data_IF_910443357770
#
_entry.id   IF_910443357770
#
_cell.length_a   1.000
_cell.length_b   1.000
_cell.length_c   1.000
_cell.angle_alpha   90.00
_cell.angle_beta   90.00
_cell.angle_gamma   90.00
#
_symmetry.space_group_name_H-M   'P 1'
#
loop_
_entity.id
_entity.type
_entity.pdbx_description
1 polymer ?
#
# COMPACT_ATOMS: atom_id res chain seq x y z
N UNK A 1 0.47 0.72 27.70
CA UNK A 1 -0.65 1.48 28.59
C UNK A 1 -1.83 0.94 27.70
N UNK A 2 -2.36 1.51 26.61
CA UNK A 2 -3.27 0.97 25.80
C UNK A 2 -4.37 -0.54 26.15
N UNK A 3 -2.79 -1.37 25.89
CA UNK A 3 -3.42 -2.57 26.25
C UNK A 3 -3.90 -3.07 27.48
N UNK A 4 -3.28 -2.72 28.53
CA UNK A 4 -3.91 -2.84 30.26
C UNK A 4 -4.94 -1.97 30.04
N UNK A 5 -5.50 -0.85 29.58
CA UNK A 5 -6.72 0.00 30.06
C UNK A 5 -8.00 -1.16 28.62
N UNK A 6 -7.44 -1.96 28.03
CA UNK A 6 -8.45 -2.31 27.39
C UNK A 6 -8.53 -3.71 28.12
N UNK A 7 -8.01 -4.41 28.83
CA UNK A 7 -8.05 -5.58 29.32
C UNK A 7 -8.98 -5.22 30.65
N UNK A 8 -8.57 -4.12 31.49
CA UNK A 8 -9.44 -3.96 32.76
C UNK A 8 -10.66 -3.06 32.30
N UNK A 9 -10.70 -2.37 31.00
CA UNK A 9 -12.62 -1.86 30.64
C UNK A 9 -13.19 -3.26 30.19
N UNK A 10 -12.69 -4.47 29.54
CA UNK A 10 -13.59 -5.74 29.29
C UNK A 10 -14.24 -5.90 30.52
N UNK A 11 -13.40 -6.22 31.75
CA UNK A 11 -13.89 -6.98 32.70
C UNK A 11 -14.99 -5.99 33.74
N UNK A 12 -14.91 -4.39 33.46
CA UNK A 12 -15.62 -3.89 34.10
C UNK A 12 -16.97 -3.91 34.12
N UNK A 13 -17.79 -3.56 35.43
CA UNK A 13 -19.34 -3.55 35.32
C UNK A 13 -19.67 -1.65 34.89
N UNK A 14 -18.79 -1.15 35.08
CA UNK A 14 -19.04 0.38 35.47
C UNK A 14 -18.98 1.04 34.34
N UNK A 15 -20.47 1.63 34.25
CA UNK A 15 -21.47 2.11 33.24
C UNK A 15 -20.64 3.09 32.58
N UNK A 16 -19.48 4.01 33.31
CA UNK A 16 -18.52 4.78 32.85
C UNK A 16 -17.45 4.74 32.12
N UNK A 17 -16.80 3.54 32.02
CA UNK A 17 -15.96 2.42 31.50
C UNK A 17 -16.27 1.57 30.40
N UNK A 18 -17.38 1.15 30.26
CA UNK A 18 -18.31 1.17 29.04
C UNK A 18 -18.30 1.99 27.73
N UNK A 19 -19.28 3.31 28.53
CA UNK A 19 -19.50 4.77 27.96
C UNK A 19 -17.91 5.16 27.01
N UNK A 20 -17.11 5.07 27.99
CA UNK A 20 -15.60 5.59 27.16
C UNK A 20 -15.15 4.69 26.93
N UNK A 21 -14.81 3.19 26.72
CA UNK A 21 -14.76 2.41 25.68
C UNK A 21 -15.74 2.54 24.38
N UNK A 22 -16.99 2.68 24.55
CA UNK A 22 -17.58 3.01 23.31
C UNK A 22 -17.12 3.77 22.48
N UNK A 23 -16.96 5.09 23.19
CA UNK A 23 -16.53 6.18 22.36
C UNK A 23 -14.98 5.99 21.95
N UNK A 24 -14.44 5.70 22.45
CA UNK A 24 -12.97 5.27 22.00
C UNK A 24 -12.92 4.18 20.66
N UNK A 25 -13.90 3.22 21.26
CA UNK A 25 -14.24 2.17 19.67
C UNK A 25 -14.49 3.12 18.76
N UNK A 26 -15.74 3.74 18.81
CA UNK A 26 -16.44 4.77 18.09
C UNK A 26 -14.88 5.57 17.56
N UNK A 27 -14.32 5.83 17.69
CA UNK A 27 -12.87 6.68 17.47
C UNK A 27 -12.30 5.62 16.46
N UNK A 28 -12.21 4.65 16.72
CA UNK A 28 -10.90 3.65 16.17
C UNK A 28 -11.42 2.88 15.04
N UNK A 29 -13.07 2.94 14.87
CA UNK A 29 -14.06 2.17 13.88
C UNK A 29 -14.47 3.28 13.10
N UNK A 30 -14.33 4.19 12.62
CA UNK A 30 -14.89 4.50 11.23
C UNK A 30 -15.74 5.86 11.45
N UNK A 31 -15.74 6.26 12.35
CA UNK A 31 -16.95 7.62 12.42
C UNK A 31 -15.94 8.89 12.12
N UNK A 32 -17.08 10.08 11.46
CA UNK A 32 -16.56 11.16 10.93
C UNK A 32 -16.06 12.02 12.19
N UNK A 33 -14.93 12.37 12.36
CA UNK A 33 -14.19 13.28 13.65
C UNK A 33 -14.35 14.64 12.98
N UNK A 34 -13.26 15.67 13.68
CA UNK A 34 -13.46 16.88 13.14
C UNK A 34 -12.27 16.88 12.26
N UNK A 35 -11.40 16.20 12.09
CA UNK A 35 -10.63 16.04 11.20
C UNK A 35 -10.85 15.97 9.74
N UNK A 36 -11.66 14.77 9.53
CA UNK A 36 -12.68 14.45 8.99
C UNK A 36 -12.89 15.52 7.91
N UNK A 37 -13.91 16.22 8.76
CA UNK A 37 -15.17 16.99 8.57
C UNK A 37 -14.03 18.10 7.85
N UNK A 38 -12.89 18.66 8.23
CA UNK A 38 -11.55 19.51 7.12
C UNK A 38 -11.32 19.05 6.34
N UNK A 39 -11.18 17.39 5.92
CA UNK A 39 -10.69 16.99 4.98
C UNK A 39 -11.80 17.06 3.72
N UNK A 40 -12.96 16.65 4.16
CA UNK A 40 -14.05 16.88 3.03
C UNK A 40 -14.29 18.10 2.65
N UNK A 41 -14.81 19.08 4.23
CA UNK A 41 -14.99 20.59 3.46
C UNK A 41 -13.48 21.21 2.23
N UNK A 42 -12.57 20.66 2.18
CA UNK A 42 -11.12 21.17 1.47
C UNK A 42 -11.30 20.31 0.20
N UNK A 43 -11.85 18.95 0.13
CA UNK A 43 -12.06 18.14 -1.17
C UNK A 43 -13.30 18.77 -1.79
N UNK A 44 -14.38 18.97 -1.35
CA UNK A 44 -15.31 19.84 -1.63
C UNK A 44 -14.77 21.19 -2.53
N UNK A 45 -14.19 21.87 -1.78
CA UNK A 45 -13.83 23.26 -2.89
C UNK A 45 -13.25 22.73 -3.63
N UNK A 46 -11.74 21.29 -3.26
CA UNK A 46 -11.26 21.26 -4.53
C UNK A 46 -12.14 20.67 -5.47
N UNK A 47 -12.78 20.04 -5.68
CA UNK A 47 -13.65 19.46 -7.05
C UNK A 47 -14.44 20.30 -7.57
N UNK A 48 -14.90 21.42 -6.60
CA UNK A 48 -15.50 22.85 -7.02
C UNK A 48 -14.50 23.44 -8.24
N UNK A 49 -13.98 23.64 -7.42
CA UNK A 49 -13.17 24.72 -8.17
C UNK A 49 -12.09 23.77 -9.57
N UNK A 50 -11.56 22.34 -9.62
CA UNK A 50 -11.06 21.71 -10.70
C UNK A 50 -12.02 21.42 -11.39
N UNK A 51 -13.19 21.06 -11.55
CA UNK A 51 -14.15 20.10 -12.06
C UNK A 51 -13.62 19.28 -12.89
N UNK A 52 -13.22 18.13 -11.49
CA UNK A 52 -13.10 16.54 -12.07
C UNK A 52 -13.96 16.04 -13.02
N UNK A 53 -13.80 15.47 -14.29
CA UNK A 53 -14.38 14.32 -15.03
C UNK A 53 -14.86 13.31 -14.42
N UNK A 54 -13.82 12.78 -13.21
CA UNK A 54 -13.92 11.88 -12.66
C UNK A 54 -13.22 11.92 -10.94
N UNK A 55 -13.31 11.38 -9.96
CA UNK A 55 -13.07 10.74 -8.92
C UNK A 55 -12.48 9.39 -8.56
N UNK A 56 -10.98 9.08 -8.13
CA UNK A 56 -11.02 8.03 -8.38
C UNK A 56 -10.26 7.92 -6.57
N UNK A 57 -10.04 7.21 -5.71
CA UNK A 57 -9.72 7.19 -4.15
C UNK A 57 -9.36 5.38 -4.40
N UNK A 58 -7.85 5.76 -3.91
CA UNK A 58 -7.15 4.69 -3.22
C UNK A 58 -7.34 4.53 -1.63
N UNK A 59 -7.86 4.16 -0.90
CA UNK A 59 -7.98 4.18 0.21
C UNK A 59 -7.75 2.66 1.25
N UNK A 60 -7.92 2.68 2.72
CA UNK A 60 -8.17 1.60 3.62
C UNK A 60 -9.19 1.36 4.27
N UNK A 61 -9.62 0.29 4.85
CA UNK A 61 -11.40 -0.17 4.94
C UNK A 61 -11.65 1.19 6.24
N UNK A 62 -10.54 1.48 7.07
CA UNK A 62 -10.91 2.36 8.11
C UNK A 62 -11.28 4.11 7.95
N UNK A 63 -11.72 4.15 6.44
CA UNK A 63 -11.73 5.46 5.83
C UNK A 63 -12.89 5.12 5.34
N UNK A 64 -14.07 4.26 5.22
CA UNK A 64 -14.89 3.82 4.38
C UNK A 64 -16.24 5.19 5.08
N UNK A 65 -16.46 5.36 6.20
CA UNK A 65 -17.59 6.74 6.04
C UNK A 65 -16.73 7.84 5.05
N UNK A 66 -16.04 8.41 5.50
CA UNK A 66 -15.15 9.61 4.62
C UNK A 66 -15.06 9.10 3.24
N UNK A 67 -14.92 7.75 2.49
CA UNK A 67 -15.42 7.85 1.38
C UNK A 67 -17.05 7.61 0.68
N UNK A 68 -17.86 7.44 1.68
CA UNK A 68 -19.33 7.07 1.87
C UNK A 68 -19.32 9.09 0.99
N UNK A 69 -19.51 10.22 2.52
CA UNK A 69 -19.83 11.34 2.49
C UNK A 69 -18.82 11.83 0.91
N UNK A 70 -17.86 11.61 0.35
CA UNK A 70 -16.90 11.84 -0.37
C UNK A 70 -17.82 11.29 -1.93
N UNK A 71 -18.43 10.13 -2.01
CA UNK A 71 -19.14 10.04 -3.13
C UNK A 71 -20.35 10.46 -2.91
N UNK A 72 -21.05 10.61 -1.70
CA UNK A 72 -22.45 11.15 -1.80
C UNK A 72 -22.15 13.01 -2.41
N UNK A 73 -21.13 13.76 -2.07
CA UNK A 73 -20.31 14.90 -2.63
C UNK A 73 -20.40 14.73 -3.90
N UNK A 74 -19.74 13.69 -4.77
CA UNK A 74 -19.72 14.09 -5.90
C UNK A 74 -20.85 13.42 -6.85
N UNK A 75 -21.48 12.63 -6.14
CA UNK A 75 -22.98 12.08 -6.93
C UNK A 75 -24.02 13.57 -7.13
N UNK A 76 -24.20 14.19 -5.84
CA UNK A 76 -24.50 15.53 -6.19
C UNK A 76 -24.40 16.69 -6.90
N UNK A 77 -22.79 16.53 -7.47
CA UNK A 77 -22.21 17.39 -8.89
C UNK A 77 -22.11 16.63 -9.73
N UNK A 78 -22.60 15.68 -10.34
CA UNK A 78 -22.80 14.77 -11.53
C UNK A 78 -21.28 13.74 -11.47
N UNK A 79 -20.22 14.13 -10.80
CA UNK A 79 -19.15 13.28 -10.85
C UNK A 79 -18.87 11.90 -10.53
N UNK A 80 -19.16 11.03 -11.40
CA UNK A 80 -18.41 9.31 -11.37
C UNK A 80 -16.90 9.26 -10.24
N UNK A 81 -17.62 8.36 -9.24
CA UNK A 81 -16.54 7.97 -8.56
C UNK A 81 -15.78 6.55 -8.62
N UNK A 82 -14.73 6.08 -8.50
CA UNK A 82 -14.41 4.88 -8.54
C UNK A 82 -13.54 4.34 -7.27
N UNK A 83 -13.40 3.75 -6.42
CA UNK A 83 -12.61 3.54 -4.99
C UNK A 83 -12.01 2.03 -5.45
N UNK A 84 -10.78 1.89 -4.80
CA UNK A 84 -9.65 1.05 -4.99
C UNK A 84 -8.89 0.72 -3.68
N UNK A 85 -8.07 -0.06 -3.65
CA UNK A 85 -6.73 -0.15 -3.00
C UNK A 85 -6.70 -1.87 -2.38
N UNK A 86 -5.57 -1.90 -1.63
CA UNK A 86 -5.07 -3.23 -1.18
C UNK A 86 -5.82 -4.79 -0.71
N UNK A 87 -6.91 -4.05 -0.19
CA UNK A 87 -8.00 -4.72 0.55
C UNK A 87 -8.96 -5.31 -0.33
N UNK A 88 -9.96 -4.57 -1.41
CA UNK A 88 -10.83 -5.23 -2.18
C UNK A 88 -10.72 -6.39 -3.22
N UNK A 89 -10.31 -7.40 -2.52
CA UNK A 89 -10.47 -9.06 -2.68
C UNK A 89 -10.80 -9.70 -1.97
N UNK A 90 -11.22 -9.22 -0.87
CA UNK A 90 -12.24 -10.39 0.05
C UNK A 90 -13.76 -10.38 0.00
N UNK A 91 -14.90 -11.10 -0.37
CA UNK A 91 -16.12 -11.06 -0.57
C UNK A 91 -16.72 -10.19 -0.32
N UNK A 92 -16.60 -10.66 1.54
CA UNK A 92 -17.34 -9.29 2.28
C UNK A 92 -17.08 -7.87 2.67
N UNK A 93 -15.71 -7.78 2.11
CA UNK A 93 -15.39 -6.35 2.27
C UNK A 93 -16.05 -5.81 0.90
N UNK A 94 -15.84 -6.00 -0.32
CA UNK A 94 -16.53 -6.00 -1.89
C UNK A 94 -17.89 -5.96 -1.65
N UNK A 95 -18.85 -6.66 -0.61
CA UNK A 95 -19.97 -6.59 -0.41
C UNK A 95 -20.19 -5.32 0.24
N UNK A 96 -19.90 -4.88 1.33
CA UNK A 96 -19.96 -4.05 2.07
C UNK A 96 -19.40 -2.41 1.46
N UNK A 97 -18.69 -2.56 0.15
CA UNK A 97 -18.16 -1.56 0.01
C UNK A 97 -18.86 -1.38 -1.71
N UNK A 98 -19.01 -2.08 -2.53
CA UNK A 98 -19.95 -1.59 -3.52
C UNK A 98 -21.03 -0.96 -3.39
N UNK A 99 -21.38 -1.11 -2.34
CA UNK A 99 -23.02 -0.56 -2.44
C UNK A 99 -23.25 0.99 -1.51
N UNK A 100 -21.89 1.58 -1.42
CA UNK A 100 -21.44 2.74 -1.07
C UNK A 100 -22.66 3.92 -2.30
N UNK A 101 -23.42 4.98 -1.54
CA UNK A 101 -24.51 5.59 -1.91
C UNK A 101 -23.59 6.79 -2.99
N UNK A 102 -23.49 6.80 -4.28
CA UNK A 102 -23.13 7.37 -5.48
C UNK A 102 -22.06 6.69 -6.16
N UNK A 103 -21.29 5.87 -5.45
CA UNK A 103 -19.99 4.95 -6.21
C UNK A 103 -20.13 3.99 -7.51
N UNK A 104 -19.68 4.60 -8.37
CA UNK A 104 -19.96 4.12 -9.73
C UNK A 104 -19.36 3.18 -9.98
N UNK A 105 -18.05 2.22 -9.49
CA UNK A 105 -17.37 0.86 -9.63
C UNK A 105 -16.60 1.00 -8.19
N UNK A 106 -16.41 -0.57 -7.24
CA UNK A 106 -15.44 -0.98 -6.97
C UNK A 106 -14.42 -1.31 -7.63
N UNK A 107 -12.94 -0.98 -7.57
CA UNK A 107 -11.86 -1.59 -8.39
C UNK A 107 -11.24 -2.65 -7.70
N UNK A 108 -11.10 -3.76 -7.96
CA UNK A 108 -10.74 -5.37 -7.49
C UNK A 108 -9.83 -5.92 -7.68
N UNK A 109 -8.29 -5.80 -7.44
CA UNK A 109 -7.25 -6.02 -7.97
C UNK A 109 -6.30 -4.75 -8.88
N UNK A 110 -5.56 -5.88 -9.57
CA UNK A 110 -4.44 -5.11 -10.15
C UNK A 110 -5.26 -4.40 -11.95
N UNK A 111 -5.60 -3.16 -11.94
CA UNK A 111 -6.31 -2.80 -13.25
C UNK A 111 -5.10 -1.88 -13.75
N UNK A 112 -3.87 -0.98 -13.58
CA UNK A 112 -3.22 -0.24 -14.11
C UNK A 112 -3.49 -0.84 -15.51
N UNK A 113 -3.00 -1.25 -16.30
CA UNK A 113 -2.88 -1.60 -17.40
C UNK A 113 -4.35 -1.52 -18.24
N UNK A 114 -5.77 -1.71 -17.53
CA UNK A 114 -6.69 -1.77 -18.22
C UNK A 114 -7.65 -0.49 -17.82
N UNK A 115 -6.98 0.92 -16.84
CA UNK A 115 -7.64 1.43 -16.39
C UNK A 115 -8.21 2.85 -17.75
N UNK A 116 -7.49 3.03 -18.88
CA UNK A 116 -7.27 3.54 -19.60
C UNK A 116 -9.12 3.32 -20.31
N UNK A 117 -9.45 2.17 -20.30
CA UNK A 117 -10.74 1.43 -21.40
C UNK A 117 -11.65 1.53 -20.11
N UNK A 118 -11.29 0.85 -18.70
CA UNK A 118 -12.26 1.58 -17.74
C UNK A 118 -13.00 2.49 -17.47
N UNK A 119 -11.93 3.87 -17.57
CA UNK A 119 -12.27 5.80 -17.13
C UNK A 119 -13.24 5.74 -19.06
N UNK A 120 -12.73 5.18 -20.33
CA UNK A 120 -13.43 5.65 -21.58
C UNK A 120 -15.09 5.16 -20.81
N UNK A 121 -14.80 3.71 -20.28
CA UNK A 121 -16.54 3.22 -20.59
C UNK A 121 -17.34 3.94 -19.38
N UNK A 122 -16.22 4.44 -18.42
CA UNK A 122 -17.13 5.10 -17.28
C UNK A 122 -18.05 6.43 -17.53
N UNK A 123 -16.85 7.21 -18.70
CA UNK A 123 -17.24 8.87 -18.99
C UNK A 123 -18.41 8.77 -20.10
N UNK A 124 -18.41 7.63 -20.55
CA UNK A 124 -19.33 7.50 -21.38
C UNK A 124 -20.36 6.49 -21.16
N UNK A 125 -21.11 6.11 -19.77
CA UNK A 125 -22.00 5.83 -19.08
C UNK A 125 -22.10 4.11 -19.50
N UNK A 126 -20.95 3.50 -20.01
CA UNK A 126 -21.76 1.95 -20.29
C UNK A 126 -21.33 0.82 -19.02
N UNK A 127 -21.44 -0.41 -19.24
CA UNK A 127 -21.54 -1.33 -18.26
C UNK A 127 -20.05 -1.26 -17.79
N UNK A 128 -19.80 -0.80 -16.93
CA UNK A 128 -18.34 -0.95 -15.69
C UNK A 128 -18.20 -2.72 -14.92
N UNK A 129 -19.34 -3.31 -15.44
CA UNK A 129 -19.32 -4.52 -15.01
C UNK A 129 -18.65 -5.74 -16.48
N UNK A 130 -18.52 -5.25 -17.09
CA UNK A 130 -17.84 -5.92 -18.45
C UNK A 130 -16.14 -6.07 -18.25
N UNK A 131 -15.74 -4.94 -17.36
CA UNK A 131 -14.37 -5.08 -17.09
C UNK A 131 -13.94 -5.89 -15.95
N UNK A 132 -13.06 -6.81 -16.03
CA UNK A 132 -12.30 -7.32 -15.18
C UNK A 132 -11.75 -5.97 -14.43
N UNK A 133 -11.34 -6.19 -13.00
CA UNK A 133 -11.54 -5.71 -11.95
C UNK A 133 -12.17 -4.89 -11.33
N UNK A 134 -13.25 -4.61 -12.07
CA UNK A 134 -14.33 -3.59 -11.72
C UNK A 134 -15.70 -4.30 -11.01
N UNK A 135 -15.99 -4.11 -9.96
CA UNK A 135 -17.23 -4.60 -9.20
C UNK A 135 -18.24 -3.42 -9.20
N UNK A 136 -19.38 -3.83 -9.68
CA UNK A 136 -20.74 -2.65 -9.23
C UNK A 136 -22.10 -3.24 -8.47
N UNK A 137 -22.41 -2.47 -7.61
CA UNK A 137 -23.38 -2.47 -7.26
C UNK A 137 -25.06 -3.23 -8.07
N UNK A 138 -25.62 -4.44 -7.79
CA UNK A 138 -26.65 -4.55 -8.37
C UNK A 138 -27.97 -5.03 -7.21
N UNK A 139 -29.21 -4.30 -7.65
CA UNK A 139 -30.03 -4.10 -6.53
C UNK A 139 -30.65 -5.35 -6.47
N UNK A 140 -30.73 -6.02 -5.30
CA UNK A 140 -31.58 -6.90 -4.57
C UNK A 140 -30.63 -8.29 -4.82
N UNK A 141 -29.14 -8.19 -5.79
CA UNK A 141 -28.69 -8.98 -5.73
C UNK A 141 -26.99 -8.86 -5.64
N UNK A 142 -25.81 -9.87 -6.05
CA UNK A 142 -24.74 -10.07 -5.35
C UNK A 142 -24.15 -9.14 -6.30
N UNK A 143 -23.29 -8.54 -5.96
CA UNK A 143 -21.92 -7.79 -6.80
C UNK A 143 -22.01 -8.06 -7.95
N UNK A 144 -21.79 -7.35 -9.28
CA UNK A 144 -21.57 -7.77 -10.79
C UNK A 144 -20.23 -7.28 -11.45
N UNK A 145 -19.57 -8.61 -11.44
CA UNK A 145 -18.28 -8.14 -12.29
C UNK A 145 -17.08 -8.82 -11.33
N UNK A 146 -16.06 -9.02 -12.17
CA UNK A 146 -15.08 -9.91 -11.53
C UNK A 146 -13.80 -9.33 -10.84
N UNK A 147 -12.98 -9.69 -10.33
CA UNK A 147 -11.59 -9.65 -9.65
C UNK A 147 -10.60 -9.79 -10.54
N UNK A 148 -9.76 -8.71 -11.01
CA UNK A 148 -8.97 -8.66 -11.70
C UNK A 148 -7.34 -9.81 -11.27
N UNK A 149 -7.19 -10.67 -12.07
CA UNK A 149 -5.29 -11.46 -11.74
C UNK A 149 -4.39 -10.22 -11.29
N UNK A 150 -3.30 -10.73 -10.49
CA UNK A 150 -2.31 -10.02 -10.11
C UNK A 150 -1.23 -9.96 -11.93
N UNK A 151 -1.03 -9.06 -11.99
CA UNK A 151 -0.28 -8.95 -13.13
C UNK A 151 0.69 -9.28 -13.33
N UNK A 152 0.88 -10.11 -14.56
CA UNK A 152 2.46 -11.03 -14.57
C UNK A 152 3.46 -10.56 -14.86
N UNK A 153 4.00 -9.71 -15.35
CA UNK A 153 5.08 -9.15 -15.63
C UNK A 153 4.65 -7.27 -14.75
N UNK A 154 5.42 -6.56 -13.99
CA UNK A 154 5.33 -5.50 -13.20
C UNK A 154 6.26 -4.32 -14.26
N UNK A 155 6.95 -4.97 -14.95
CA UNK A 155 7.71 -4.17 -15.83
C UNK A 155 7.00 -3.19 -16.74
N UNK A 156 5.08 -3.57 -17.26
CA UNK A 156 4.72 -3.27 -18.30
C UNK A 156 4.02 -1.50 -17.12
N UNK A 157 3.66 -1.49 -16.00
CA UNK A 157 3.18 -0.61 -15.14
C UNK A 157 3.79 0.50 -15.64
N UNK A 158 3.37 1.97 -16.25
CA UNK A 158 3.86 2.76 -16.33
C UNK A 158 4.50 3.40 -15.02
N UNK A 159 5.72 4.13 -15.58
CA UNK A 159 6.41 5.01 -14.45
C UNK A 159 5.16 6.33 -13.69
N UNK A 160 5.28 5.96 -11.94
CA UNK A 160 4.46 7.08 -11.75
C UNK A 160 4.37 8.81 -11.80
N UNK A 161 4.20 9.41 -12.68
CA UNK A 161 4.00 10.56 -12.58
C UNK A 161 3.60 11.29 -11.78
N UNK A 162 4.57 12.67 -10.68
CA UNK A 162 4.67 13.32 -9.68
C UNK A 162 4.91 14.61 -10.34
N UNK A 163 3.92 15.10 -11.30
CA UNK A 163 4.47 16.31 -11.77
C UNK A 163 3.32 17.29 -11.25
N UNK A 164 2.28 16.74 -10.56
CA UNK A 164 1.35 18.18 -9.53
C UNK A 164 1.19 17.72 -8.71
N UNK A 165 2.66 17.08 -8.15
CA UNK A 165 2.59 16.52 -6.92
C UNK A 165 3.25 18.03 -6.22
N UNK A 166 2.68 18.53 -4.72
CA UNK A 166 3.07 19.73 -4.14
C UNK A 166 4.22 19.71 -3.34
N UNK A 167 5.72 19.43 -4.14
CA UNK A 167 6.70 19.73 -3.41
C UNK A 167 7.14 20.59 -2.80
N UNK A 168 6.47 21.79 -2.61
CA UNK A 168 6.75 23.01 -2.03
C UNK A 168 6.69 22.87 -0.85
N UNK A 169 5.44 21.93 -1.00
CA UNK A 169 4.77 21.93 0.58
C UNK A 169 5.73 20.96 1.74
N UNK A 170 6.50 20.30 1.39
CA UNK A 170 7.30 18.91 1.26
C UNK A 170 8.86 19.64 1.72
N UNK A 171 9.28 19.49 3.48
CA UNK A 171 10.54 20.36 3.44
C UNK A 171 11.85 18.95 2.88
N UNK A 172 11.27 17.83 2.28
CA UNK A 172 12.22 17.02 1.62
C UNK A 172 11.72 16.61 0.59
N UNK A 173 12.16 16.34 -0.80
CA UNK A 173 11.79 15.50 -1.83
C UNK A 173 12.15 14.54 -1.58
N UNK A 174 11.10 12.99 -1.40
CA UNK A 174 11.35 11.99 -1.02
C UNK A 174 10.52 11.03 -2.15
N UNK A 175 10.70 10.35 -3.06
CA UNK A 175 10.21 9.22 -3.88
C UNK A 175 10.39 7.77 -3.28
N UNK A 176 9.13 7.16 -3.63
CA UNK A 176 8.31 6.00 -3.18
C UNK A 176 8.73 5.37 -4.43
N UNK A 177 9.25 4.12 -4.29
CA UNK A 177 9.85 2.83 -5.48
C UNK A 177 9.86 1.62 -4.53
N UNK A 178 9.17 0.90 -5.83
CA UNK A 178 9.19 -0.17 -5.36
C UNK A 178 9.21 -1.59 -6.52
N UNK A 179 10.13 -2.44 -6.15
CA UNK A 179 11.13 -3.72 -6.91
C UNK A 179 10.44 -4.85 -6.70
N UNK A 180 9.48 -5.20 -6.55
CA UNK A 180 8.28 -5.99 -6.78
C UNK A 180 6.92 -5.61 -6.06
N UNK A 181 5.81 -6.49 -5.97
CA UNK A 181 4.64 -6.93 -5.25
C UNK A 181 4.43 -8.01 -4.66
N UNK A 182 4.18 -7.81 -3.60
CA UNK A 182 3.83 -8.73 -2.80
C UNK A 182 5.17 -9.58 -1.78
N UNK A 183 5.11 -10.53 -1.01
CA UNK A 183 6.22 -11.01 -0.40
C UNK A 183 6.63 -12.35 -0.42
N UNK A 184 8.06 -12.64 -1.15
CA UNK A 184 8.73 -13.81 -1.36
C UNK A 184 8.58 -14.75 -0.13
N UNK A 185 8.46 -14.06 1.04
CA UNK A 185 8.25 -15.61 1.90
C UNK A 185 7.13 -15.80 2.09
N UNK A 186 5.88 -14.83 2.03
CA UNK A 186 4.32 -14.75 2.33
C UNK A 186 3.67 -15.75 2.80
N UNK A 187 3.86 -16.25 4.48
CA UNK A 187 3.50 -17.74 4.85
C UNK A 187 3.17 -16.83 6.55
N UNK A 188 3.99 -15.93 7.16
CA UNK A 188 3.80 -15.05 8.02
C UNK A 188 2.22 -15.50 9.19
N UNK A 189 1.96 -16.21 9.86
CA UNK A 189 0.46 -15.57 10.39
C UNK A 189 -0.32 -14.66 10.63
N UNK A 190 0.60 -13.51 10.89
CA UNK A 190 0.42 -12.54 11.24
C UNK A 190 0.29 -11.80 10.18
N UNK A 191 0.75 -11.79 8.95
CA UNK A 191 0.98 -10.48 7.86
C UNK A 191 -0.38 -10.01 7.67
N UNK A 192 -0.81 -9.49 7.38
CA UNK A 192 -1.82 -8.69 6.72
C UNK A 192 -1.79 -8.95 5.19
N UNK A 193 -0.79 -8.48 4.68
CA UNK A 193 -0.17 -8.83 3.18
C UNK A 193 -0.65 -10.63 2.55
N UNK A 194 -0.27 -11.71 3.96
CA UNK A 194 -0.29 -12.95 3.64
C UNK A 194 -2.02 -13.00 3.75
N UNK A 195 -2.69 -12.61 4.48
CA UNK A 195 -4.22 -12.94 4.59
C UNK A 195 -5.18 -11.87 4.22
N UNK A 196 -4.67 -11.09 3.08
CA UNK A 196 -5.33 -10.16 2.51
C UNK A 196 -5.33 -10.55 1.05
N UNK A 197 -3.85 -10.74 0.67
CA UNK A 197 -3.73 -11.49 -0.96
C UNK A 197 -4.40 -12.65 -0.95
N UNK A 198 -4.78 -13.16 -2.11
CA UNK A 198 -5.47 -14.45 -2.25
C UNK A 198 -3.77 -15.77 -2.36
N UNK A 199 -2.56 -15.45 -1.47
CA UNK A 199 -1.59 -16.59 -1.72
C UNK A 199 0.08 -15.31 -2.05
N UNK A 200 0.67 -16.59 -2.21
CA UNK A 200 1.82 -16.04 -2.56
C UNK A 200 1.27 -15.73 -3.80
N UNK A 201 1.95 -14.14 -3.99
CA UNK A 201 1.53 -13.20 -5.42
C UNK A 201 3.02 -12.67 -5.40
N UNK A 202 4.04 -12.97 -4.76
CA UNK A 202 5.53 -11.89 -5.02
C UNK A 202 5.52 -12.15 -6.59
N UNK A 203 5.65 -11.09 -7.23
CA UNK A 203 6.52 -10.52 -8.31
C UNK A 203 7.29 -9.60 -8.40
N UNK A 204 8.61 -9.56 -8.98
CA UNK A 204 9.78 -8.71 -9.04
C UNK A 204 9.21 -7.96 -10.45
N UNK A 205 10.11 -6.76 -10.64
CA UNK A 205 10.36 -5.73 -11.52
C UNK A 205 11.59 -6.21 -12.22
N UNK A 206 11.91 -6.17 -13.34
CA UNK A 206 13.45 -6.01 -13.87
C UNK A 206 14.70 -5.01 -12.99
N UNK A 207 15.60 -5.03 -12.65
CA UNK A 207 17.03 -4.22 -12.31
C UNK A 207 16.65 -2.98 -13.25
N UNK A 208 16.50 -3.22 -14.41
CA UNK A 208 16.74 -2.13 -15.34
C UNK A 208 15.30 -1.16 -15.59
N UNK A 209 13.98 -1.82 -15.50
CA UNK A 209 13.21 -1.29 -15.60
C UNK A 209 13.23 -0.07 -13.94
N UNK A 210 13.59 -0.89 -12.62
CA UNK A 210 13.45 0.06 -11.50
C UNK A 210 14.80 0.60 -12.00
N UNK A 211 16.14 1.25 -12.49
CA UNK A 211 16.90 1.57 -12.37
C UNK A 211 16.40 2.80 -13.34
N UNK A 212 15.65 2.18 -14.49
CA UNK A 212 14.92 3.55 -15.40
C UNK A 212 14.35 4.39 -14.87
N UNK A 213 13.34 3.99 -13.76
CA UNK A 213 12.31 4.81 -12.82
C UNK A 213 13.12 5.91 -12.27
N UNK A 214 13.84 5.45 -11.04
CA UNK A 214 15.26 6.60 -10.67
C UNK A 214 15.73 7.60 -11.46
N UNK A 215 16.28 6.45 -12.26
CA UNK A 215 16.90 7.91 -13.34
C UNK A 215 15.65 9.03 -13.59
N UNK A 216 14.59 8.31 -14.32
CA UNK A 216 13.31 9.46 -14.50
C UNK A 216 12.82 10.20 -13.72
N UNK A 217 12.72 10.15 -12.12
CA UNK A 217 12.54 10.61 -11.53
C UNK A 217 13.54 11.92 -10.89
N UNK A 218 15.09 11.18 -10.60
CA UNK A 218 15.86 12.32 -10.97
C UNK A 218 16.04 12.98 -11.57
N UNK A 219 15.89 12.39 -13.26
CA UNK A 219 16.01 13.91 -14.27
C UNK A 219 14.27 15.01 -13.74
N UNK A 220 13.97 14.20 -14.13
CA UNK A 220 12.37 15.31 -14.20
C UNK A 220 12.36 16.16 -12.71
N UNK A 221 12.62 15.59 -11.42
CA UNK A 221 11.87 15.99 -10.14
C UNK A 221 12.97 16.47 -9.82
N UNK A 222 14.48 15.97 -10.28
CA UNK A 222 15.42 16.67 -9.10
C UNK A 222 15.92 16.09 -7.53
N UNK A 223 15.32 15.18 -7.46
CA UNK A 223 15.41 14.23 -6.44
C UNK A 223 16.24 13.44 -6.14
N UNK A 224 16.88 12.92 -5.38
CA UNK A 224 18.06 11.77 -4.67
C UNK A 224 17.47 11.41 -4.08
N UNK A 225 16.53 11.20 -3.26
CA UNK A 225 15.92 10.72 -1.80
C UNK A 225 15.16 9.66 -1.85
N UNK A 226 15.01 8.30 -2.16
CA UNK A 226 14.34 7.38 -2.20
C UNK A 226 13.67 6.80 -1.03
N UNK A 227 12.84 6.28 -1.32
CA UNK A 227 12.14 4.83 -0.04
C UNK A 227 11.44 3.70 -0.94
N UNK A 228 12.70 2.81 -0.80
CA UNK A 228 11.60 1.73 -1.22
C UNK A 228 10.46 0.69 -0.37
N UNK A 229 9.72 1.11 -0.76
CA UNK A 229 8.16 0.62 0.14
C UNK A 229 7.73 -0.80 -0.04
N UNK A 230 8.94 -1.90 -0.74
CA UNK A 230 8.49 -3.31 -0.56
C UNK A 230 8.63 -3.72 0.85
N UNK A 231 7.52 -5.02 1.03
CA UNK A 231 7.64 -5.92 2.29
C UNK A 231 8.66 -6.46 2.22
N UNK A 232 9.46 -6.92 1.37
CA UNK A 232 10.70 -7.44 1.49
C UNK A 232 11.44 -6.79 0.33
N UNK A 233 12.64 -5.91 0.16
CA UNK A 233 13.06 -5.29 -0.90
C UNK A 233 14.27 -6.58 -1.53
N UNK A 234 14.67 -8.00 -0.70
CA UNK A 234 15.65 -8.43 -0.78
C UNK A 234 14.97 -10.08 -1.07
N UNK A 235 13.58 -9.71 -1.61
CA UNK A 235 12.62 -11.09 -1.73
C UNK A 235 13.53 -11.74 -3.12
N UNK A 236 14.00 -10.86 -4.15
CA UNK A 236 14.69 -11.26 -5.34
C UNK A 236 16.38 -10.83 -5.39
N UNK A 237 17.12 -11.42 -4.59
CA UNK A 237 18.39 -11.26 -4.41
C UNK A 237 19.33 -10.39 -5.84
N UNK A 238 19.26 -11.36 -7.00
CA UNK A 238 19.53 -10.66 -7.93
C UNK A 238 19.45 -8.98 -8.39
N UNK A 239 17.64 -9.09 -8.58
CA UNK A 239 17.26 -7.48 -8.34
C UNK A 239 18.28 -6.42 -7.31
N UNK A 240 18.14 -7.16 -6.25
CA UNK A 240 18.43 -6.45 -5.10
C UNK A 240 19.80 -6.43 -5.21
N UNK A 241 20.56 -6.97 -6.05
CA UNK A 241 22.35 -6.85 -6.25
C UNK A 241 22.18 -5.51 -7.31
N UNK A 242 21.52 -5.82 -8.38
CA UNK A 242 21.90 -5.49 -9.57
C UNK A 242 21.25 -4.02 -9.13
N UNK A 243 20.06 -3.41 -8.14
CA UNK A 243 20.06 -1.84 -7.52
C UNK A 243 21.04 -1.17 -7.05
N UNK A 244 21.68 -2.11 -6.20
CA UNK A 244 22.45 -1.61 -5.05
C UNK A 244 23.99 -1.47 -6.20
N UNK A 245 24.09 -1.95 -7.24
CA UNK A 245 25.53 -1.95 -7.87
C UNK A 245 25.32 -0.69 -9.03
N UNK A 246 23.80 -0.77 -9.30
CA UNK A 246 23.68 0.49 -10.47
C UNK A 246 23.21 1.89 -10.01
N UNK A 247 22.76 1.79 -8.88
CA UNK A 247 22.37 2.95 -8.08
C UNK A 247 22.93 4.42 -8.16
N UNK A 248 24.47 4.44 -8.06
CA UNK A 248 24.96 5.92 -8.08
C UNK A 248 25.25 5.75 -9.79
N UNK A 249 25.35 4.68 -10.29
CA UNK A 249 25.46 5.53 -12.11
C UNK A 249 24.17 6.18 -12.63
N UNK A 250 22.85 5.68 -12.29
CA UNK A 250 21.58 6.57 -12.39
C UNK A 250 20.96 7.55 -11.51
N UNK A 251 21.62 8.23 -10.22
CA UNK A 251 21.00 8.91 -9.18
C UNK A 251 22.70 9.08 -8.31
N UNK A 252 23.62 10.10 -9.02
CA UNK A 252 24.78 9.98 -8.30
C UNK A 252 24.67 11.13 -7.15
N UNK A 253 25.00 10.40 -6.19
CA UNK A 253 24.88 11.10 -4.58
C UNK A 253 23.31 10.56 -3.80
N UNK A 254 22.99 9.81 -4.74
CA UNK A 254 21.28 9.05 -4.32
C UNK A 254 21.96 8.89 -2.59
N UNK A 255 20.53 8.92 -2.30
CA UNK A 255 19.82 8.25 -1.00
C UNK A 255 18.73 7.37 -0.32
N UNK A 256 18.69 6.11 -0.08
CA UNK A 256 17.48 5.54 -0.40
C UNK A 256 17.74 4.51 1.12
N UNK A 257 16.40 4.08 1.57
CA UNK A 257 15.85 3.68 2.68
C UNK A 257 15.20 2.07 1.56
N UNK A 258 15.13 1.09 2.80
CA UNK A 258 14.37 -0.12 2.57
C UNK A 258 13.85 -1.19 3.59
N UNK A 259 13.12 -1.76 3.64
CA UNK A 259 12.80 -2.91 4.71
C UNK A 259 13.56 -4.50 3.89
N UNK A 260 14.32 -4.86 4.71
CA UNK A 260 14.85 -6.26 4.10
C UNK A 260 14.59 -7.22 4.94
N UNK A 261 14.40 -8.66 5.15
CA UNK A 261 13.90 -10.14 5.88
C UNK A 261 15.66 -10.84 5.83
N UNK A 262 15.25 -11.14 6.81
CA UNK A 262 16.49 -11.58 7.69
C UNK A 262 16.31 -13.54 7.51
N UNK A 263 16.42 -13.93 6.44
CA UNK A 263 16.54 -15.38 6.36
C UNK A 263 16.99 -16.58 7.45
N UNK A 264 16.10 -17.71 7.10
CA UNK A 264 16.72 -18.83 7.89
C UNK A 264 17.99 -19.71 7.57
N UNK A 265 18.25 -19.22 6.37
CA UNK A 265 19.53 -19.96 5.66
C UNK A 265 20.05 -18.85 4.84
N UNK A 266 21.50 -19.16 4.92
CA UNK A 266 22.15 -18.21 3.98
C UNK A 266 22.14 -16.99 4.45
N UNK A 267 22.67 -15.95 3.35
CA UNK A 267 22.86 -14.51 3.59
C UNK A 267 21.93 -14.14 3.40
N UNK A 268 21.01 -14.06 2.41
CA UNK A 268 19.65 -13.84 1.55
C UNK A 268 20.11 -12.59 0.88
N UNK A 269 21.43 -12.09 0.54
CA UNK A 269 21.73 -11.38 -0.17
C UNK A 269 22.52 -9.94 1.11
N UNK A 270 22.31 -10.43 2.17
CA UNK A 270 22.95 -9.10 3.20
C UNK A 270 23.89 -9.99 3.66
N UNK A 271 25.16 -10.54 2.94
CA UNK A 271 26.49 -10.69 3.17
C UNK A 271 27.36 -9.61 3.30
N UNK A 272 28.53 -9.37 4.22
CA UNK A 272 29.04 -8.23 4.60
C UNK A 272 29.49 -7.53 2.86
N UNK A 273 29.93 -7.99 1.92
CA UNK A 273 30.17 -7.60 1.23
C UNK A 273 28.58 -6.75 0.56
N UNK A 274 27.21 -7.72 0.11
CA UNK A 274 26.39 -6.80 0.32
C UNK A 274 25.83 -5.72 1.08
N UNK A 275 26.09 -5.24 2.19
CA UNK A 275 25.78 -4.25 3.09
C UNK A 275 26.48 -3.13 3.19
N UNK A 276 27.76 -3.88 2.61
CA UNK A 276 28.89 -2.56 2.21
C UNK A 276 28.54 -2.30 0.96
N UNK A 277 28.09 -2.84 0.05
CA UNK A 277 27.83 -2.01 -1.25
C UNK A 277 26.69 -1.20 -1.54
N UNK A 278 25.41 -1.84 -0.63
CA UNK A 278 24.45 -1.16 -0.02
C UNK A 278 24.80 -0.07 0.36
N UNK A 279 25.56 0.21 1.45
CA UNK A 279 26.09 1.64 1.96
C UNK A 279 26.78 2.54 0.93
N UNK A 280 27.38 1.85 0.33
CA UNK A 280 28.75 2.54 -1.25
C UNK A 280 27.34 3.09 -2.10
N UNK A 281 26.47 2.15 -2.22
CA UNK A 281 25.21 2.85 -3.17
C UNK A 281 24.29 4.15 -2.60
N UNK A 282 24.46 4.21 -1.24
CA UNK A 282 23.90 5.51 -0.91
C UNK A 282 22.68 5.12 0.54
N UNK A 283 22.89 3.92 0.35
CA UNK A 283 21.54 3.10 1.84
C UNK A 283 22.19 4.04 2.92
N UNK A 284 21.29 4.97 3.39
CA UNK A 284 21.12 5.17 5.16
C UNK A 284 19.94 4.32 5.53
N UNK A 285 19.41 3.13 5.59
CA UNK A 285 19.04 2.81 6.90
C UNK A 285 17.91 1.33 5.95
N UNK A 286 18.70 0.20 6.57
CA UNK A 286 17.62 -0.93 6.18
C UNK A 286 17.15 -1.23 7.87
N UNK A 287 15.42 -1.57 7.38
CA UNK A 287 15.01 -2.16 8.66
C UNK A 287 14.62 -3.41 8.48
N UNK A 288 14.35 -4.24 9.28
CA UNK A 288 14.27 -5.85 9.08
C UNK A 288 13.03 -5.54 10.78
N UNK A 289 12.17 -6.55 10.30
CA UNK A 289 11.12 -6.99 11.32
C UNK A 289 11.65 -8.33 12.18
N UNK A 290 11.72 -7.90 13.32
CA UNK A 290 12.12 -8.52 14.41
C UNK A 290 11.17 -9.43 14.91
N UNK A 291 9.77 -8.80 14.94
CA UNK A 291 8.51 -9.43 15.59
C UNK A 291 8.76 -9.88 17.45
N UNK A 292 9.78 -10.76 17.38
CA UNK A 292 10.06 -11.09 18.97
C UNK A 292 11.60 -11.81 19.15
N UNK A 293 12.04 -11.68 19.80
CA UNK A 293 13.36 -12.03 20.54
C UNK A 293 13.17 -13.77 20.71
N UNK A 294 12.26 -14.43 20.88
CA UNK A 294 11.76 -15.93 21.07
C UNK A 294 11.58 -16.40 19.73
N UNK A 295 13.16 -17.29 19.53
CA UNK A 295 12.79 -18.44 18.69
C UNK A 295 11.33 -19.47 18.32
N UNK A 296 11.36 -19.72 19.39
CA UNK A 296 9.80 -20.60 19.51
C UNK A 296 8.82 -20.04 19.31
N UNK A 297 8.68 -18.40 19.70
CA UNK A 297 7.42 -17.56 18.54
C UNK A 297 7.78 -17.06 17.46
N UNK A 298 8.68 -17.20 16.79
CA UNK A 298 9.19 -16.62 15.45
C UNK A 298 9.14 -17.88 14.62
N UNK A 299 8.94 -19.12 14.95
CA UNK A 299 8.35 -20.30 14.60
C UNK A 299 7.18 -20.50 14.14
N UNK A 300 6.29 -20.30 15.63
CA UNK A 300 4.70 -20.37 15.61
C UNK A 300 4.50 -18.81 14.56
N UNK A 301 4.52 -17.90 14.90
CA UNK A 301 4.69 -17.13 13.40
C UNK A 301 4.54 -17.52 12.25
N UNK A 302 5.26 -18.58 11.70
CA UNK A 302 5.92 -19.15 10.37
C UNK A 302 6.85 -18.06 10.08
N UNK A 303 7.99 -16.74 10.87
CA UNK A 303 8.25 -15.52 10.50
C UNK A 303 9.91 -15.77 9.57
N UNK A 304 9.90 -16.91 9.45
CA UNK A 304 11.13 -17.60 8.38
C UNK A 304 12.67 -16.98 9.12
N UNK A 305 12.56 -16.53 10.09
CA UNK A 305 14.13 -16.15 10.90
C UNK A 305 14.67 -16.66 12.20
N UNK A 306 15.72 -16.96 12.10
CA UNK A 306 16.49 -17.05 12.98
C UNK A 306 16.59 -15.73 13.84
N UNK A 307 16.79 -16.13 15.72
CA UNK A 307 16.98 -14.26 16.05
C UNK A 307 18.56 -14.56 16.25
N UNK A 308 19.41 -15.46 16.12
CA UNK A 308 20.66 -15.20 16.00
C UNK A 308 21.55 -14.78 14.83
N UNK A 309 20.95 -15.48 13.67
CA UNK A 309 21.21 -14.30 12.44
C UNK A 309 20.79 -13.07 12.04
N UNK A 310 19.73 -12.13 13.10
CA UNK A 310 19.11 -11.42 13.57
C UNK A 310 20.37 -10.71 13.86
N UNK A 311 20.32 -10.98 15.24
CA UNK A 311 21.67 -10.28 15.59
C UNK A 311 22.68 -10.20 15.40
N UNK A 312 23.59 -11.13 14.44
CA UNK A 312 24.78 -11.42 13.52
C UNK A 312 24.39 -9.86 12.36
N UNK A 313 23.15 -10.15 11.58
CA UNK A 313 22.81 -8.70 10.83
C UNK A 313 23.06 -7.61 11.48
N UNK A 314 22.56 -7.03 12.45
CA UNK A 314 23.01 -5.66 13.27
C UNK A 314 23.93 -5.40 13.74
N UNK A 315 25.07 -6.63 14.15
CA UNK A 315 26.15 -6.07 14.34
C UNK A 315 27.34 -6.06 12.74
N UNK A 316 26.59 -6.18 11.68
CA UNK A 316 27.57 -6.07 10.41
C UNK A 316 26.69 -5.02 9.62
N UNK A 317 25.21 -4.49 10.00
CA UNK A 317 24.98 -3.38 9.15
C UNK A 317 25.31 -2.30 9.73
#
# INVERSE_FOLDING_TARGET
>A
LASKLNHHAATSSNRFIRSARAKLAKRQTGGINAHHRTVLEGFGNHVDAVKPHVVMISTYLMYRDVCEQICVMCRERGIPVLIGGPYFVQPEVIAKWVNIPGLSGLVVGEVELELPAILQTLLRQGDLSEHVGIMVAQAGSMPKGRIAPPLRSLDQVPIPDFSDFPWDKYPNKIVPVITGRGCGWGVCSFCSDVTSSAGRTYRSRSSENVLAELLSHHTRYQVSRFVFTDLKLNSNVEVWRSIISGMQGVVPGGEWIGSVHVGMEGDNGLSEADLRNAAHSGCVRLTTGLETGSQRLADLMKKGTRIDAISSFLQRA
#
